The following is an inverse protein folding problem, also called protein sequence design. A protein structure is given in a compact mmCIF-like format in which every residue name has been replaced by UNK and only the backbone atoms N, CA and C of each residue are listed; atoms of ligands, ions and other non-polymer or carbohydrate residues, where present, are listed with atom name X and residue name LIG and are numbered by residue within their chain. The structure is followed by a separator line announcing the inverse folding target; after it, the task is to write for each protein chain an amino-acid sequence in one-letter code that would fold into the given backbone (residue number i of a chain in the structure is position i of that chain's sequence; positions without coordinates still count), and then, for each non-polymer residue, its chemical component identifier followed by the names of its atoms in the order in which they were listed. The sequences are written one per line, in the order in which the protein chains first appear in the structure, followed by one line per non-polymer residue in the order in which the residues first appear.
data_IF_258424196900
#
_entry.id   IF_258424196900
#
_cell.length_a   1.000
_cell.length_b   1.000
_cell.length_c   1.000
_cell.angle_alpha   90.00
_cell.angle_beta   90.00
_cell.angle_gamma   90.00
#
_symmetry.space_group_name_H-M   'P 1'
#
loop_
_entity.id
_entity.type
_entity.pdbx_description
1 polymer ?
#
# COMPACT_ATOMS: atom_id res chain seq x y z
N UNK A 1 -13.46 -36.15 23.15
CA UNK A 1 -13.47 -36.42 21.18
C UNK A 1 -14.32 -35.46 20.67
N UNK A 2 -14.17 -34.20 20.38
CA UNK A 2 -13.07 -33.42 19.64
C UNK A 2 -12.32 -31.97 19.77
N UNK A 3 -11.54 -31.81 20.10
CA UNK A 3 -10.32 -30.43 20.27
C UNK A 3 -10.92 -29.59 18.99
N UNK A 4 -11.40 -28.62 18.90
CA UNK A 4 -11.41 -27.72 17.86
C UNK A 4 -10.18 -27.07 17.67
N UNK A 5 -9.61 -27.53 16.55
CA UNK A 5 -8.11 -26.83 16.76
C UNK A 5 -8.10 -24.95 16.18
N UNK A 6 -6.98 -24.40 17.57
CA UNK A 6 -6.83 -23.45 17.08
C UNK A 6 -5.50 -23.21 15.69
N UNK A 7 -6.56 -22.44 14.71
CA UNK A 7 -5.45 -22.05 13.59
C UNK A 7 -4.89 -21.49 14.12
N UNK A 8 -3.30 -22.25 14.19
CA UNK A 8 -2.18 -21.41 14.61
C UNK A 8 -2.17 -19.91 13.82
N UNK A 9 -2.36 -18.84 14.30
CA UNK A 9 -2.03 -17.71 13.73
C UNK A 9 -0.85 -17.53 13.23
N UNK A 10 -0.20 -18.79 12.04
CA UNK A 10 1.74 -17.80 11.57
C UNK A 10 1.91 -16.55 11.44
N UNK A 11 2.78 -15.90 11.70
CA UNK A 11 3.27 -14.46 11.58
C UNK A 11 3.43 -14.88 9.65
N UNK A 12 2.83 -14.08 8.99
CA UNK A 12 3.43 -14.05 7.45
C UNK A 12 4.52 -13.78 7.09
N UNK A 13 4.91 -14.35 6.16
CA UNK A 13 6.61 -14.34 5.98
C UNK A 13 6.44 -13.48 5.40
N UNK A 14 7.86 -12.58 5.65
CA UNK A 14 8.42 -11.63 5.21
C UNK A 14 9.20 -12.08 4.26
N UNK A 15 9.76 -11.62 3.02
CA UNK A 15 10.48 -11.69 1.96
C UNK A 15 11.22 -10.00 1.48
N UNK A 16 12.55 -10.53 1.96
CA UNK A 16 13.40 -9.34 1.64
C UNK A 16 13.79 -8.73 0.47
N UNK A 17 13.06 -7.40 0.05
CA UNK A 17 13.85 -6.78 -0.92
C UNK A 17 15.32 -6.20 -0.99
N UNK A 18 15.54 -5.53 0.05
CA UNK A 18 16.54 -4.64 0.09
C UNK A 18 16.76 -3.41 1.14
N UNK A 19 17.75 -2.58 1.27
CA UNK A 19 17.80 -1.53 2.45
C UNK A 19 18.55 -0.46 1.95
N UNK A 20 18.05 0.65 1.98
CA UNK A 20 18.49 2.16 1.89
C UNK A 20 18.10 2.99 2.29
N UNK A 21 18.92 4.43 2.50
CA UNK A 21 18.85 5.60 3.40
C UNK A 21 17.92 5.41 5.07
N UNK A 22 18.73 3.81 5.64
CA UNK A 22 17.61 3.93 6.81
C UNK A 22 16.26 2.98 6.52
N UNK A 23 15.82 2.55 5.69
CA UNK A 23 14.87 1.59 5.64
C UNK A 23 15.23 0.27 5.01
N UNK A 24 14.50 -0.40 5.62
CA UNK A 24 14.05 -1.89 4.90
C UNK A 24 13.11 -1.88 4.40
N UNK A 25 13.49 -2.66 2.90
CA UNK A 25 11.95 -2.84 2.13
C UNK A 25 11.74 -4.61 1.66
N UNK A 26 10.50 -4.96 2.20
CA UNK A 26 10.36 -6.47 1.76
C UNK A 26 9.04 -6.56 1.39
N UNK A 27 8.49 -7.43 0.80
CA UNK A 27 7.54 -7.98 0.12
C UNK A 27 6.48 -9.12 1.31
N UNK A 28 5.51 -9.00 1.64
CA UNK A 28 4.47 -9.55 2.28
C UNK A 28 3.20 -10.02 1.90
N UNK A 29 2.82 -11.18 2.45
CA UNK A 29 1.50 -11.94 1.68
C UNK A 29 0.37 -11.04 3.00
N UNK A 30 0.09 -10.00 2.81
CA UNK A 30 -1.10 -9.83 3.08
C UNK A 30 -2.04 -8.61 2.95
N UNK A 31 -3.19 -9.01 3.47
CA UNK A 31 -3.89 -7.12 2.88
C UNK A 31 -4.11 -5.87 4.27
N UNK A 32 -4.38 -4.70 3.38
CA UNK A 32 -3.90 -3.51 3.90
C UNK A 32 -4.55 -3.45 5.30
N UNK A 33 -5.85 -4.09 5.32
CA UNK A 33 -6.86 -4.15 6.96
C UNK A 33 -5.83 -5.47 8.10
N UNK A 34 -4.79 -5.98 7.64
CA UNK A 34 -3.88 -6.98 7.96
C UNK A 34 -2.55 -6.93 8.60
N UNK A 35 -1.99 -5.38 7.94
CA UNK A 35 -0.88 -5.32 8.06
C UNK A 35 -0.41 -4.57 8.85
N UNK A 36 0.31 -5.36 10.22
CA UNK A 36 1.03 -5.12 11.53
C UNK A 36 2.01 -3.69 11.11
N UNK A 37 1.62 -2.42 11.16
CA UNK A 37 2.20 -1.32 10.71
C UNK A 37 2.15 -0.49 11.23
N UNK A 38 2.85 0.80 11.69
CA UNK A 38 2.01 1.99 11.96
C UNK A 38 1.16 2.59 10.88
N UNK A 39 1.41 2.76 9.57
CA UNK A 39 0.57 3.12 8.27
C UNK A 39 0.46 2.17 7.21
N UNK A 40 -0.86 2.02 7.20
CA UNK A 40 -1.29 0.89 5.89
C UNK A 40 -1.89 1.85 4.60
N UNK A 41 -1.19 1.61 3.55
CA UNK A 41 -1.95 1.87 2.42
C UNK A 41 -2.32 1.34 1.39
N UNK A 42 -3.39 1.51 1.28
CA UNK A 42 -4.28 0.98 -0.05
C UNK A 42 -4.72 2.37 -1.04
N UNK A 43 -4.84 1.56 -2.36
CA UNK A 43 -5.53 2.03 -3.40
C UNK A 43 -7.27 2.29 -3.87
N UNK A 44 -7.44 2.99 -4.42
CA UNK A 44 -9.10 2.93 -4.55
C UNK A 44 -9.30 3.58 -6.29
N UNK A 45 -10.33 2.80 -6.97
CA UNK A 45 -10.05 3.59 -8.75
C UNK A 45 -11.71 4.08 -8.06
N UNK A 46 -12.18 4.97 -9.33
CA UNK A 46 -13.41 5.84 -8.75
C UNK A 46 -14.55 5.11 -9.48
N UNK A 47 -14.21 3.13 -9.62
CA UNK A 47 -15.38 2.33 -10.21
C UNK A 47 -13.88 0.75 -10.43
N UNK A 48 -14.09 -0.05 -10.15
CA UNK A 48 -13.40 -1.45 -10.64
C UNK A 48 -13.62 -1.47 -12.50
N UNK A 49 -12.82 -1.55 -12.84
CA UNK A 49 -13.03 -2.27 -14.10
C UNK A 49 -14.05 -3.10 -14.72
N UNK A 50 -14.59 -3.01 -15.93
CA UNK A 50 -16.07 -3.27 -15.92
C UNK A 50 -17.46 -3.11 -15.64
N UNK A 51 -17.04 -1.81 -13.84
CA UNK A 51 -18.12 -2.15 -13.13
C UNK A 51 -18.19 -2.95 -12.43
N UNK A 52 -16.80 -4.10 -12.16
CA UNK A 52 -17.11 -4.97 -11.01
C UNK A 52 -17.21 -4.40 -9.63
N UNK A 53 -17.72 -5.64 -8.93
CA UNK A 53 -18.05 -5.24 -7.55
C UNK A 53 -16.09 -5.39 -6.37
N UNK A 54 -16.11 -4.64 -5.95
CA UNK A 54 -14.22 -4.51 -5.11
C UNK A 54 -13.55 -6.19 -4.83
N UNK A 55 -12.67 -6.27 -4.97
CA UNK A 55 -12.18 -7.72 -5.34
C UNK A 55 -10.93 -7.28 -3.97
N UNK A 56 -10.50 -8.76 -3.79
CA UNK A 56 -9.21 -8.64 -2.97
C UNK A 56 -9.03 -8.24 -1.82
N UNK A 57 -7.73 -7.58 -1.61
CA UNK A 57 -7.58 -6.68 -0.09
C UNK A 57 -8.27 -5.94 0.35
N UNK A 58 -8.60 -5.11 -0.77
CA UNK A 58 -9.73 -3.84 -0.95
C UNK A 58 -10.85 -4.47 -0.60
N UNK A 59 -11.55 -5.32 -0.74
CA UNK A 59 -12.61 -5.65 -0.75
C UNK A 59 -12.80 -5.93 0.66
N UNK A 60 -11.68 -7.06 1.48
CA UNK A 60 -11.00 -7.24 2.90
C UNK A 60 -10.82 -5.95 3.44
N UNK A 61 -10.49 -4.97 3.00
CA UNK A 61 -10.32 -3.51 4.14
C UNK A 61 -11.59 -2.93 4.04
N UNK A 62 -12.20 -2.89 3.06
CA UNK A 62 -13.61 -2.56 3.01
C UNK A 62 -14.87 -3.01 4.16
N UNK A 63 -14.73 -4.49 4.06
CA UNK A 63 -15.25 -5.21 4.94
C UNK A 63 -14.90 -5.02 6.63
N UNK A 64 -13.56 -4.98 6.95
CA UNK A 64 -12.96 -4.51 8.36
C UNK A 64 -13.52 -2.82 8.33
N UNK A 65 -13.66 -2.35 7.36
CA UNK A 65 -14.30 -0.91 7.80
C UNK A 65 -15.59 -0.62 8.10
N UNK A 66 -16.32 -2.07 7.81
CA UNK A 66 -17.59 -2.28 7.89
C UNK A 66 -18.24 -1.31 6.65
N UNK A 67 -18.02 -1.60 5.57
CA UNK A 67 -18.59 -1.35 3.86
C UNK A 67 -18.06 0.14 3.81
N UNK A 68 -17.55 1.63 4.94
CA UNK A 68 -17.58 3.07 4.48
C UNK A 68 -16.94 3.09 2.89
N UNK A 69 -15.83 2.47 2.95
CA UNK A 69 -15.51 2.67 1.48
C UNK A 69 -16.36 3.00 0.18
N UNK A 70 -17.03 1.82 0.35
CA UNK A 70 -18.00 1.51 -0.61
C UNK A 70 -19.23 2.93 -0.49
N UNK A 71 -19.68 2.83 0.67
CA UNK A 71 -20.53 4.05 0.92
C UNK A 71 -19.54 5.26 1.11
N UNK A 72 -18.59 5.85 0.96
CA UNK A 72 -18.52 6.92 0.77
C UNK A 72 -18.15 7.32 -0.85
N UNK A 73 -17.56 6.12 -1.52
CA UNK A 73 -17.47 6.34 -3.17
C UNK A 73 -19.01 6.24 -3.61
N UNK A 74 -20.06 6.09 -2.96
CA UNK A 74 -21.49 6.07 -3.20
C UNK A 74 -22.09 7.50 -2.93
N UNK A 75 -21.66 7.81 -1.88
CA UNK A 75 -22.09 9.30 -1.43
C UNK A 75 -21.48 10.43 -2.02
N UNK A 76 -20.00 9.68 -2.89
CA UNK A 76 -19.34 11.00 -3.68
C UNK A 76 -18.15 11.89 -2.52
N UNK A 77 -18.61 11.44 -1.11
CA UNK A 77 -17.78 11.93 -0.31
C UNK A 77 -16.18 11.77 -0.13
N UNK A 78 -15.86 10.43 -1.14
CA UNK A 78 -14.06 10.06 -1.12
C UNK A 78 -15.04 9.23 -2.45
N UNK A 79 -14.30 10.32 -3.63
CA UNK A 79 -14.69 9.86 -5.08
C UNK A 79 -13.66 8.81 -5.63
N UNK A 80 -12.49 8.75 -4.83
CA UNK A 80 -11.03 7.82 -5.69
C UNK A 80 -10.70 9.04 -6.94
N UNK A 81 -10.57 9.82 -7.00
CA UNK A 81 -10.20 10.99 -7.89
C UNK A 81 -8.56 10.96 -7.81
N UNK A 82 -7.92 11.09 -8.82
CA UNK A 82 -6.40 11.00 -8.82
C UNK A 82 -5.79 11.76 -7.84
N UNK A 83 -4.96 10.85 -7.05
CA UNK A 83 -4.00 11.44 -5.87
C UNK A 83 -5.13 12.45 -4.82
N UNK A 84 -6.26 11.84 -4.18
CA UNK A 84 -7.46 12.19 -3.60
C UNK A 84 -7.28 11.38 -2.45
N UNK A 85 -6.80 11.83 -0.96
CA UNK A 85 -6.35 11.02 0.22
C UNK A 85 -7.59 11.14 1.15
N UNK A 86 -7.42 9.94 1.35
CA UNK A 86 -8.58 9.61 3.21
C UNK A 86 -7.65 9.04 4.14
N UNK A 87 -7.55 9.54 5.43
CA UNK A 87 -6.98 9.18 6.54
C UNK A 87 -7.35 8.58 7.41
N UNK A 88 -7.75 7.23 8.10
CA UNK A 88 -8.24 6.81 9.21
C UNK A 88 -7.19 7.00 10.01
N UNK A 89 -7.28 7.44 11.14
CA UNK A 89 -6.26 7.43 11.96
C UNK A 89 -7.01 6.83 13.26
N UNK A 90 -8.03 6.29 13.82
CA UNK A 90 -8.82 5.21 14.21
C UNK A 90 -9.64 4.02 13.89
N UNK A 91 -8.92 3.12 13.22
CA UNK A 91 -8.85 2.06 12.70
C UNK A 91 -10.52 1.14 13.79
N UNK A 92 -10.98 0.31 13.83
CA UNK A 92 -11.69 -0.19 14.25
C UNK A 92 -11.23 -1.31 15.09
N UNK A 93 -11.49 -2.20 15.66
CA UNK A 93 -11.42 -3.47 17.13
C UNK A 93 -11.22 -4.05 15.79
N UNK A 94 -9.93 -4.82 15.96
CA UNK A 94 -9.36 -5.89 14.93
C UNK A 94 -8.80 -6.13 13.76
N UNK A 95 -8.71 -4.32 13.10
CA UNK A 95 -7.72 -4.17 12.33
C UNK A 95 -6.75 -4.13 13.10
N UNK A 96 -5.37 -4.84 12.57
CA UNK A 96 -3.90 -4.77 12.79
C UNK A 96 -3.42 -3.24 12.82
N UNK A 97 -3.07 -1.97 11.89
CA UNK A 97 -2.44 -1.09 11.15
C UNK A 97 -3.25 -0.22 12.21
N UNK A 98 -2.30 0.61 12.74
CA UNK A 98 -2.39 2.17 13.44
C UNK A 98 -3.04 3.26 12.53
N UNK A 99 -3.11 3.31 11.12
CA UNK A 99 -3.65 4.57 10.48
C UNK A 99 -4.00 3.77 9.09
N UNK A 100 -4.88 4.20 8.35
CA UNK A 100 -4.79 3.55 7.09
C UNK A 100 -5.48 5.01 6.40
N UNK A 101 -4.18 4.93 5.29
CA UNK A 101 -4.40 6.36 4.14
C UNK A 101 -5.12 4.81 2.64
N UNK A 102 -6.13 5.55 2.23
CA UNK A 102 -6.72 5.32 1.39
C UNK A 102 -6.08 6.73 0.09
N UNK A 103 -5.82 6.02 -1.02
CA UNK A 103 -4.94 7.02 -1.81
C UNK A 103 -5.95 6.81 -3.40
N UNK A 104 -7.10 7.65 -3.63
CA UNK A 104 -7.83 7.57 -5.29
C UNK A 104 -6.68 7.30 -6.21
N UNK A 105 -6.91 6.73 -7.66
CA UNK A 105 -6.20 6.54 -8.48
C UNK A 105 -7.00 6.98 -9.91
N UNK A 106 -7.99 7.73 -9.62
CA UNK A 106 -8.71 8.07 -10.76
C UNK A 106 -9.91 7.13 -11.66
N UNK A 107 -10.02 7.35 -12.51
CA UNK A 107 -10.63 6.15 -13.81
C UNK A 107 -9.38 5.19 -14.10
N UNK A 108 -10.00 4.03 -14.00
CA UNK A 108 -9.37 2.60 -13.70
C UNK A 108 -8.68 2.91 -15.70
N UNK A 109 -9.40 2.78 -16.43
CA UNK A 109 -8.80 3.30 -18.08
C UNK A 109 -7.90 3.65 -18.17
N UNK A 110 -7.52 4.92 -17.53
CA UNK A 110 -6.48 5.96 -17.17
C UNK A 110 -5.11 5.28 -16.19
N UNK A 111 -5.00 4.42 -15.80
CA UNK A 111 -4.39 3.90 -15.19
C UNK A 111 -3.05 4.09 -15.64
N UNK A 112 -1.33 4.22 -15.70
CA UNK A 112 -0.20 4.32 -16.18
C UNK A 112 1.00 4.53 -15.04
N UNK A 113 1.81 4.55 -15.48
CA UNK A 113 3.56 4.20 -14.90
C UNK A 113 3.33 5.41 -13.96
N UNK A 114 3.07 6.52 -14.21
CA UNK A 114 3.06 7.62 -13.97
C UNK A 114 2.27 7.96 -12.81
N UNK A 115 0.75 7.88 -12.75
CA UNK A 115 -0.12 7.47 -11.48
C UNK A 115 0.49 6.69 -10.27
N UNK A 116 0.84 5.48 -10.77
CA UNK A 116 1.29 4.60 -9.68
C UNK A 116 2.63 5.21 -9.30
N UNK A 117 3.49 5.59 -9.69
CA UNK A 117 4.67 6.38 -8.85
C UNK A 117 4.09 7.60 -8.21
N UNK A 118 3.39 8.41 -8.66
CA UNK A 118 2.50 9.73 -7.82
C UNK A 118 1.93 8.67 -6.81
N UNK A 119 1.27 7.89 -6.57
CA UNK A 119 0.56 7.02 -5.45
C UNK A 119 1.92 6.61 -4.77
N UNK A 120 2.69 5.83 -5.14
CA UNK A 120 3.60 5.77 -3.85
C UNK A 120 3.94 7.06 -3.18
N UNK A 121 4.53 8.22 -4.21
CA UNK A 121 4.96 9.53 -3.83
C UNK A 121 4.47 9.51 -2.91
N UNK A 122 3.13 10.31 -2.97
CA UNK A 122 2.49 10.58 -1.75
C UNK A 122 2.09 9.66 -0.82
N UNK A 123 2.05 8.00 -1.25
CA UNK A 123 1.94 7.14 0.82
C UNK A 123 3.41 7.36 1.06
N UNK A 124 4.70 8.02 0.56
CA UNK A 124 5.63 7.87 1.40
C UNK A 124 5.64 9.01 2.35
N UNK A 125 5.34 10.25 1.53
CA UNK A 125 5.54 11.09 2.04
C UNK A 125 4.11 11.50 3.43
N UNK A 126 2.95 10.80 3.04
CA UNK A 126 1.92 11.36 4.04
C UNK A 126 2.65 9.72 5.32
N UNK A 127 3.09 9.06 5.14
CA UNK A 127 3.87 7.54 6.19
C UNK A 127 4.88 8.79 6.92
N UNK A 128 5.76 9.29 6.38
CA UNK A 128 6.81 10.02 7.05
C UNK A 128 6.02 11.69 7.68
N UNK A 129 4.87 12.23 7.20
CA UNK A 129 4.52 13.10 7.98
C UNK A 129 3.63 12.78 9.02
N UNK A 130 2.76 11.45 9.04
CA UNK A 130 2.39 10.89 10.35
C UNK A 130 2.97 10.44 11.50
N UNK A 131 4.83 10.59 10.81
CA UNK A 131 5.66 9.79 12.25
C UNK A 131 5.52 8.43 11.70
N UNK A 132 4.93 7.86 11.03
CA UNK A 132 5.28 6.14 11.29
C UNK A 132 6.64 5.75 10.83
N UNK A 133 7.00 4.45 11.83
CA UNK A 133 8.19 4.10 11.96
C UNK A 133 8.29 2.66 10.93
N UNK A 134 6.81 2.06 11.00
CA UNK A 134 6.81 1.32 9.62
C UNK A 134 5.22 1.60 8.63
N UNK A 135 5.39 0.86 7.39
CA UNK A 135 3.95 1.57 6.25
C UNK A 135 4.21 -0.11 5.38
N UNK A 136 3.33 0.17 5.53
CA UNK A 136 2.91 -1.06 4.12
C UNK A 136 1.96 0.01 2.96
N UNK A 137 2.32 -0.70 1.45
CA UNK A 137 1.50 -0.44 0.66
C UNK A 137 0.85 -1.40 -0.49
N UNK A 138 -0.53 -1.54 -0.73
CA UNK A 138 -1.01 -1.92 -1.43
C UNK A 138 -1.65 -1.35 -2.57
N UNK A 139 -1.02 -1.79 -3.75
CA UNK A 139 -1.70 -0.84 -5.34
C UNK A 139 -3.30 -0.83 -5.13
N UNK A 140 -3.68 -1.97 -4.73
CA UNK A 140 -4.86 -2.80 -5.39
C UNK A 140 -5.26 -2.75 -7.09
N UNK A 141 -4.45 -2.93 -7.85
CA UNK A 141 -4.50 -2.57 -9.37
C UNK A 141 -5.55 -3.74 -9.69
N UNK A 142 -4.54 -5.04 -9.33
CA UNK A 142 -5.08 -6.16 -9.52
C UNK A 142 -6.48 -6.43 -8.47
N UNK A 143 -6.91 -5.92 -7.81
CA UNK A 143 -8.14 -6.06 -6.89
C UNK A 143 -8.94 -5.60 -7.83
N UNK A 144 -8.68 -4.10 -8.34
CA UNK A 144 -9.50 -3.23 -9.41
C UNK A 144 -9.88 -4.21 -10.78
N UNK A 145 -9.34 -5.06 -10.74
CA UNK A 145 -9.29 -6.07 -12.73
C UNK A 145 -8.41 -6.05 -13.45
N UNK A 146 -7.80 -5.50 -12.88
CA UNK A 146 -6.26 -5.11 -13.73
C UNK A 146 -5.43 -6.22 -14.07
N UNK A 147 -5.62 -6.95 -14.98
CA UNK A 147 -5.11 -8.28 -14.90
C UNK A 147 -3.84 -8.44 -16.07
N UNK A 148 -3.68 -7.40 -16.92
CA UNK A 148 -2.82 -7.48 -17.88
C UNK A 148 -2.17 -5.94 -17.60
N UNK A 149 -1.08 -5.95 -16.93
CA UNK A 149 0.00 -4.72 -16.46
C UNK A 149 1.51 -4.93 -16.65
N UNK A 150 1.86 -6.19 -17.52
CA UNK A 150 3.18 -6.26 -17.68
C UNK A 150 4.50 -5.12 -18.12
N UNK A 151 3.34 -4.51 -19.19
CA UNK A 151 4.10 -3.63 -19.45
C UNK A 151 4.49 -1.98 -18.59
N UNK A 152 3.40 -1.90 -17.37
CA UNK A 152 3.95 -1.26 -16.27
C UNK A 152 5.26 -1.45 -15.31
N UNK A 153 5.95 -2.33 -15.49
CA UNK A 153 6.73 -2.47 -14.67
C UNK A 153 6.74 -1.81 -13.18
N UNK A 154 5.95 -2.30 -12.68
CA UNK A 154 5.09 -2.01 -11.65
C UNK A 154 6.18 -2.09 -10.32
N UNK A 155 6.83 -3.11 -10.16
CA UNK A 155 8.14 -2.90 -8.80
C UNK A 155 8.65 -1.52 -9.16
N UNK A 156 9.30 -1.18 -9.92
CA UNK A 156 10.47 -0.44 -10.54
C UNK A 156 9.80 0.68 -10.19
N UNK A 157 9.00 1.46 -11.00
CA UNK A 157 8.19 2.23 -10.85
C UNK A 157 7.61 2.83 -9.78
N UNK A 158 6.98 1.68 -8.44
CA UNK A 158 6.61 2.16 -7.67
C UNK A 158 8.19 2.50 -6.16
N UNK A 159 8.94 1.54 -6.60
CA UNK A 159 10.15 2.07 -6.08
C UNK A 159 10.80 3.37 -6.10
N UNK A 160 10.89 3.42 -7.70
CA UNK A 160 11.07 4.97 -7.44
C UNK A 160 10.24 5.67 -7.03
N UNK A 161 8.95 5.85 -7.15
CA UNK A 161 8.19 6.42 -6.23
C UNK A 161 8.44 7.31 -4.85
N UNK A 162 8.36 6.00 -4.32
CA UNK A 162 8.45 5.36 -2.54
C UNK A 162 10.17 6.00 -2.74
N UNK A 163 11.21 6.22 -2.88
CA UNK A 163 12.81 6.23 -3.12
C UNK A 163 12.54 7.60 -3.26
N UNK A 164 12.42 8.33 -4.14
CA UNK A 164 12.50 9.66 -4.87
C UNK A 164 11.46 10.60 -3.43
N UNK A 165 10.77 9.94 -2.89
CA UNK A 165 10.11 10.64 -2.23
C UNK A 165 10.53 10.82 -0.79
N UNK A 166 11.42 9.51 -0.39
CA UNK A 166 12.15 9.30 0.96
C UNK A 166 13.19 10.40 0.77
N UNK A 167 14.07 10.52 -0.51
CA UNK A 167 15.13 11.29 -0.53
C UNK A 167 14.82 12.42 -0.39
N UNK A 168 14.03 13.17 -1.07
CA UNK A 168 13.51 14.39 -0.94
C UNK A 168 13.14 14.70 0.55
N UNK A 169 12.46 13.91 1.69
CA UNK A 169 12.35 13.85 3.08
C UNK A 169 13.87 14.70 3.71
N UNK A 170 14.40 13.28 3.36
CA UNK A 170 15.61 13.25 4.35
C UNK A 170 16.54 14.63 3.30
N UNK A 171 16.73 14.61 2.45
CA UNK A 171 17.43 16.22 1.76
C UNK A 171 16.91 17.95 2.82
N UNK A 172 15.29 17.50 2.76
CA UNK A 172 14.88 18.55 4.10
C UNK A 172 15.29 18.38 5.51
N UNK A 173 15.21 17.27 5.77
CA UNK A 173 16.05 16.99 7.18
C UNK A 173 17.70 17.72 7.45
N UNK A 174 18.33 17.42 6.67
CA UNK A 174 19.82 17.44 6.32
C UNK A 174 19.65 19.51 6.38
N UNK A 175 18.60 20.16 5.43
CA UNK A 175 19.07 21.12 5.15
C UNK A 175 17.93 21.80 6.61
N UNK A 176 17.96 20.84 7.82
CA UNK A 176 16.93 21.82 8.79
C UNK A 176 15.40 22.42 8.76
N UNK A 177 15.25 21.97 7.65
CA UNK A 177 13.86 22.43 7.36
C UNK A 177 12.61 21.27 7.32
N UNK A 178 12.69 20.27 8.04
CA UNK A 178 12.22 18.71 8.35
C UNK A 178 12.67 18.28 9.38
N UNK A 179 12.28 17.50 10.72
CA UNK A 179 12.47 16.31 11.14
C UNK A 179 13.26 15.32 10.05
N UNK A 180 14.21 14.63 10.81
CA UNK A 180 14.70 13.32 10.25
C UNK A 180 13.26 12.66 9.93
N UNK A 181 13.14 11.53 9.17
CA UNK A 181 11.85 10.42 9.08
C UNK A 181 12.22 9.30 10.23
N UNK A 182 10.98 9.28 10.68
CA UNK A 182 11.51 8.06 11.72
C UNK A 182 11.05 6.03 10.81
N UNK A 183 10.48 6.60 9.84
CA UNK A 183 10.28 5.84 9.38
C UNK A 183 11.85 4.55 8.94
N UNK A 184 11.39 3.38 9.29
CA UNK A 184 12.83 2.48 9.63
C UNK A 184 12.39 0.99 8.54
N UNK A 185 10.63 0.71 7.79
CA UNK A 185 10.49 -0.46 7.17
C UNK A 185 9.26 0.09 6.45
N UNK A 186 9.52 -0.19 5.06
CA UNK A 186 8.39 -0.32 4.46
C UNK A 186 7.80 -1.74 3.58
N UNK A 187 6.43 -1.94 3.57
CA UNK A 187 6.37 -3.56 3.21
C UNK A 187 5.57 -3.34 1.83
N UNK A 188 5.59 -3.67 0.37
CA UNK A 188 4.64 -3.90 -0.47
C UNK A 188 3.85 -5.29 -0.11
N UNK A 189 2.53 -4.94 -0.06
CA UNK A 189 1.92 -5.79 0.05
C UNK A 189 1.21 -6.91 -1.23
N UNK A 190 1.27 -7.64 -1.43
CA UNK A 190 1.02 -8.89 -2.46
C UNK A 190 -0.25 -9.77 -2.27
N UNK A 191 -0.73 -9.95 -3.13
CA UNK A 191 -1.82 -11.82 -2.68
C UNK A 191 -0.60 -12.63 -2.83
N UNK A 192 -1.07 -14.08 -2.14
CA UNK A 192 -0.34 -14.87 -1.39
C UNK A 192 -0.13 -15.37 -2.56
N UNK A 193 -0.20 -16.01 -3.92
CA UNK A 193 -0.15 -16.62 -4.96
C UNK A 193 1.27 -15.62 -5.64
N UNK A 194 1.17 -14.84 -5.60
CA UNK A 194 2.44 -13.62 -6.23
C UNK A 194 3.89 -13.26 -5.20
N UNK A 195 3.88 -13.96 -4.06
CA UNK A 195 4.43 -13.62 -3.12
C UNK A 195 5.74 -13.48 -3.61
N UNK A 196 6.48 -15.21 -3.75
CA UNK A 196 7.87 -15.11 -4.33
C UNK A 196 8.10 -14.66 -5.70
N UNK A 197 6.70 -14.17 -6.28
CA UNK A 197 7.47 -13.99 -7.62
C UNK A 197 7.60 -12.51 -7.77
N UNK A 198 6.77 -11.57 -7.12
CA UNK A 198 6.80 -10.51 -6.69
C UNK A 198 8.35 -9.61 -6.07
N UNK A 199 8.38 -10.79 -4.96
CA UNK A 199 9.74 -10.25 -4.07
C UNK A 199 11.26 -10.49 -5.30
N UNK A 200 10.85 -11.40 -5.89
CA UNK A 200 12.31 -11.34 -7.02
C UNK A 200 12.32 -10.21 -7.90
N UNK A 201 10.92 -9.86 -8.19
CA UNK A 201 10.85 -8.35 -9.08
C UNK A 201 10.76 -7.55 -8.45
N UNK A 202 10.47 -7.01 -7.26
CA UNK A 202 11.11 -5.97 -6.72
C UNK A 202 12.33 -6.16 -6.17
N UNK A 203 12.95 -7.09 -5.38
CA UNK A 203 14.66 -7.37 -5.75
C UNK A 203 15.41 -6.87 -6.69
N UNK A 204 14.76 -7.62 -7.94
CA UNK A 204 15.70 -6.87 -8.87
C UNK A 204 15.63 -5.41 -9.43
N UNK A 205 14.66 -4.91 -9.18
CA UNK A 205 14.49 -3.55 -9.07
C UNK A 205 15.17 -2.61 -8.59
N UNK A 206 15.13 -3.34 -7.24
CA UNK A 206 16.21 -2.30 -6.08
C UNK A 206 17.74 -2.48 -6.26
N UNK A 207 18.10 -3.39 -7.14
CA UNK A 207 19.54 -3.80 -7.27
C UNK A 207 19.89 -2.48 -8.04
N UNK A 208 18.75 -1.94 -8.97
CA UNK A 208 19.62 -0.28 -9.62
C UNK A 208 19.62 1.24 -8.53
N UNK A 209 19.36 0.91 -6.98
CA UNK A 209 19.48 1.82 -6.23
C UNK A 209 20.91 1.65 -5.55
#
# INVERSE_FOLDING_TARGET
MTATDHAATSTPVRLPIGATDGVVFDVVAWGPAHADVDFSVACMFEREVGGAPIAGGLLGLDQALGGHLTRMREARAFRAQPMETMLITSPPPGMLPRAVLVIGLGDPATLDAERLRQATRVAMREAIRHGARSMAFAPSVLDAGHTDNAALDMPAVMLDGMLSALRAELALAVGGLAPPPALRHCTFDVGAARAAGAAQAFAAAFARY
#
